data_IF_801561248811
#
_entry.id   IF_801561248811
#
_cell.length_a   1.000
_cell.length_b   1.000
_cell.length_c   1.000
_cell.angle_alpha   90.00
_cell.angle_beta   90.00
_cell.angle_gamma   90.00
#
_symmetry.space_group_name_H-M   'P 1'
#
loop_
_entity.id
_entity.type
_entity.pdbx_description
1 polymer ?
#
# COMPACT_ATOMS: atom_id res chain seq x y z
N UNK A 1 7.96 61.23 -25.11
CA UNK A 1 7.05 60.72 -24.12
C UNK A 1 6.15 60.04 -24.55
N UNK A 2 5.31 58.54 -24.12
CA UNK A 2 5.05 57.24 -23.61
C UNK A 2 3.63 57.50 -24.29
N UNK A 3 3.04 56.30 -24.88
CA UNK A 3 2.58 55.79 -24.06
C UNK A 3 2.08 54.36 -25.36
N UNK A 4 2.05 53.08 -24.61
CA UNK A 4 1.41 51.32 -24.99
C UNK A 4 0.13 52.17 -24.62
N UNK A 5 -0.77 51.53 -25.38
CA UNK A 5 -2.09 50.76 -24.58
C UNK A 5 -2.95 49.94 -26.36
N UNK A 6 -2.77 48.38 -26.12
CA UNK A 6 -2.85 47.18 -26.78
C UNK A 6 -4.66 47.77 -27.09
N UNK A 7 -4.98 46.99 -27.80
CA UNK A 7 -6.64 46.31 -27.68
C UNK A 7 -6.98 45.07 -27.92
N UNK A 8 -7.57 44.21 -27.67
CA UNK A 8 -8.10 42.66 -27.27
C UNK A 8 -9.41 42.49 -28.55
N UNK A 9 -9.55 41.60 -29.25
CA UNK A 9 -10.77 40.37 -29.61
C UNK A 9 -11.35 41.15 -30.87
N UNK A 10 -11.69 39.74 -32.03
CA UNK A 10 -12.57 40.00 -32.63
C UNK A 10 -12.77 39.11 -33.75
N UNK A 11 -13.15 37.74 -33.68
CA UNK A 11 -13.48 37.33 -35.12
C UNK A 11 -12.87 36.55 -35.74
N UNK A 12 -12.78 35.18 -36.22
CA UNK A 12 -13.55 34.01 -37.37
C UNK A 12 -13.51 32.77 -36.97
N UNK A 13 -14.86 32.59 -36.38
CA UNK A 13 -15.40 31.72 -37.39
C UNK A 13 -15.12 30.72 -39.00
N UNK A 14 -14.76 29.30 -37.67
CA UNK A 14 -14.72 28.23 -38.86
C UNK A 14 -15.26 27.66 -37.36
N UNK A 15 -17.11 27.30 -37.36
CA UNK A 15 -17.87 26.19 -38.65
C UNK A 15 -17.13 24.38 -37.87
N UNK A 16 -18.18 24.09 -37.37
CA UNK A 16 -18.31 22.43 -37.34
C UNK A 16 -17.25 21.41 -37.26
N UNK A 17 -17.45 20.57 -35.78
CA UNK A 17 -16.76 18.99 -36.79
C UNK A 17 -15.22 19.00 -35.65
N UNK A 18 -15.01 18.73 -35.05
CA UNK A 18 -14.29 17.78 -34.23
C UNK A 18 -14.91 17.51 -33.10
N UNK A 19 -15.47 16.72 -32.82
CA UNK A 19 -15.72 15.45 -31.46
C UNK A 19 -14.36 14.81 -30.93
N UNK A 20 -14.09 15.76 -30.40
CA UNK A 20 -12.96 14.99 -30.32
C UNK A 20 -13.32 13.26 -29.23
N UNK A 21 -13.07 12.30 -30.52
CA UNK A 21 -12.84 11.17 -30.09
C UNK A 21 -12.07 11.00 -29.45
N UNK A 22 -11.64 11.38 -28.06
CA UNK A 22 -10.81 10.37 -26.95
C UNK A 22 -10.93 9.18 -26.96
N UNK A 23 -10.52 8.72 -27.70
CA UNK A 23 -9.99 7.55 -28.40
C UNK A 23 -10.84 6.46 -27.26
N UNK A 24 -11.72 5.59 -27.03
CA UNK A 24 -12.19 4.95 -26.07
C UNK A 24 -11.14 4.15 -24.95
N UNK A 25 -9.85 3.76 -25.48
CA UNK A 25 -8.79 3.35 -25.40
C UNK A 25 -7.94 4.39 -24.42
N UNK A 26 -7.77 5.29 -24.40
CA UNK A 26 -7.71 6.46 -23.57
C UNK A 26 -8.26 6.79 -22.08
N UNK A 27 -9.72 6.77 -22.32
CA UNK A 27 -10.29 7.12 -21.07
C UNK A 27 -10.00 5.68 -20.74
N UNK A 28 -10.02 4.11 -21.30
CA UNK A 28 -10.10 3.20 -20.47
C UNK A 28 -9.12 3.20 -19.53
N UNK A 29 -7.83 3.86 -20.24
CA UNK A 29 -6.70 4.01 -19.61
C UNK A 29 -6.72 4.58 -18.48
N UNK A 30 -7.22 5.80 -18.48
CA UNK A 30 -7.27 6.83 -17.02
C UNK A 30 -8.36 6.33 -16.28
N UNK A 31 -9.28 5.34 -16.68
CA UNK A 31 -10.21 4.52 -15.81
C UNK A 31 -9.30 3.58 -15.29
N UNK A 32 -8.84 2.70 -16.06
CA UNK A 32 -7.73 1.65 -15.08
C UNK A 32 -6.63 2.77 -14.62
N UNK A 33 -6.23 3.35 -14.53
CA UNK A 33 -5.34 4.15 -13.50
C UNK A 33 -6.05 4.61 -12.47
N UNK A 34 -7.35 5.10 -12.63
CA UNK A 34 -8.09 5.74 -11.12
C UNK A 34 -8.60 4.30 -10.34
N UNK A 35 -8.82 3.00 -11.05
CA UNK A 35 -9.20 1.90 -10.29
C UNK A 35 -8.07 1.62 -9.38
N UNK A 36 -8.63 1.47 -7.38
CA UNK A 36 -7.23 1.65 -6.51
C UNK A 36 -6.39 0.16 -7.21
N UNK A 37 -5.33 0.15 -7.34
CA UNK A 37 -4.61 -0.89 -7.93
C UNK A 37 -5.02 -2.24 -6.89
N UNK A 38 -5.02 -3.43 -8.05
CA UNK A 38 -5.88 -4.58 -7.63
C UNK A 38 -4.55 -4.89 -6.65
N UNK A 39 -5.14 -5.18 -5.49
CA UNK A 39 -4.70 -5.25 -4.38
C UNK A 39 -3.50 -6.57 -4.35
N UNK A 40 -3.19 -6.80 -5.36
CA UNK A 40 -2.22 -8.02 -5.59
C UNK A 40 -0.97 -7.33 -5.94
N UNK A 41 0.08 -7.13 -5.20
CA UNK A 41 1.24 -7.04 -4.98
C UNK A 41 0.81 -8.32 -4.06
N UNK A 42 0.77 -10.08 -4.50
CA UNK A 42 0.87 -11.18 -3.76
C UNK A 42 2.44 -10.93 -3.22
N UNK A 43 2.87 -9.53 -2.41
CA UNK A 43 4.00 -10.40 -1.12
C UNK A 43 3.34 -11.74 -0.42
N UNK A 44 3.70 -13.25 -1.17
CA UNK A 44 3.13 -14.14 -1.06
C UNK A 44 2.67 -14.14 0.69
N UNK A 45 1.37 -13.57 0.96
CA UNK A 45 0.92 -14.08 2.47
C UNK A 45 1.55 -15.37 3.15
N UNK A 46 2.59 -15.77 3.48
CA UNK A 46 3.35 -17.10 3.67
C UNK A 46 2.08 -18.02 4.59
N UNK A 47 2.10 -18.63 4.22
CA UNK A 47 0.60 -19.51 5.28
C UNK A 47 1.29 -19.76 6.46
N UNK A 48 0.13 -19.52 7.14
CA UNK A 48 0.68 -19.46 8.95
C UNK A 48 1.23 -21.11 9.54
N UNK A 49 2.35 -21.01 9.23
CA UNK A 49 2.97 -22.17 10.01
C UNK A 49 2.28 -22.45 11.55
N UNK A 50 2.36 -23.72 11.89
CA UNK A 50 2.46 -24.18 13.66
C UNK A 50 1.60 -23.30 13.81
N UNK A 51 0.26 -23.44 13.54
CA UNK A 51 -1.29 -22.52 14.04
C UNK A 51 -1.27 -20.88 14.66
N UNK A 52 0.29 -20.24 14.33
CA UNK A 52 0.27 -18.89 14.80
C UNK A 52 -0.74 -18.10 14.68
N UNK A 53 -1.15 -17.18 15.18
CA UNK A 53 -2.24 -16.66 15.70
C UNK A 53 -1.56 -15.18 15.31
N UNK A 54 -2.37 -13.91 15.03
CA UNK A 54 -1.52 -12.37 15.05
C UNK A 54 -0.80 -11.91 16.23
N UNK A 55 -1.70 -12.33 17.39
CA UNK A 55 -2.16 -12.35 18.72
C UNK A 55 -0.10 -13.11 19.36
N UNK A 56 -0.47 -14.10 18.98
CA UNK A 56 0.95 -14.96 19.61
C UNK A 56 2.45 -14.77 18.82
N UNK A 57 2.01 -14.14 17.58
CA UNK A 57 2.84 -13.44 16.59
C UNK A 57 3.68 -12.01 17.20
N UNK A 58 2.69 -10.98 17.95
CA UNK A 58 3.22 -10.07 17.93
C UNK A 58 3.76 -10.29 19.25
N UNK A 59 3.13 -10.97 20.19
CA UNK A 59 3.76 -11.40 21.80
C UNK A 59 5.11 -12.24 21.58
N UNK A 60 5.14 -12.91 20.67
CA UNK A 60 6.70 -13.59 20.58
C UNK A 60 7.79 -12.97 19.50
N UNK A 61 7.22 -12.04 19.26
CA UNK A 61 8.67 -10.77 18.54
C UNK A 61 8.52 -9.83 19.74
N UNK A 62 7.95 -9.42 20.28
CA UNK A 62 8.22 -8.86 21.49
C UNK A 62 8.26 -7.21 21.07
N UNK A 63 8.91 -6.20 22.03
CA UNK A 63 9.49 -4.85 21.90
C UNK A 63 8.05 -4.04 22.10
N UNK A 64 6.58 -4.21 22.65
CA UNK A 64 5.67 -4.22 23.03
C UNK A 64 4.62 -3.87 21.59
N UNK A 65 4.85 -4.60 20.63
CA UNK A 65 3.92 -4.77 19.41
C UNK A 65 2.66 -5.70 19.99
N UNK A 66 2.67 -6.12 21.19
CA UNK A 66 1.05 -7.00 21.28
C UNK A 66 0.48 -5.99 22.15
N UNK A 67 0.71 -4.63 22.40
CA UNK A 67 -0.39 -3.74 22.53
C UNK A 67 -1.26 -3.14 21.44
N UNK A 68 -0.56 -3.73 20.02
CA UNK A 68 -1.50 -2.99 18.50
C UNK A 68 -1.91 -4.44 18.03
N UNK A 69 -2.25 -5.47 18.96
CA UNK A 69 -2.98 -6.76 18.27
C UNK A 69 -4.19 -6.21 17.53
N UNK A 70 -5.25 -5.11 18.45
CA UNK A 70 -6.54 -4.87 18.11
C UNK A 70 -6.63 -3.74 16.66
N UNK A 71 -5.17 -3.29 16.03
CA UNK A 71 -5.34 -2.85 15.10
C UNK A 71 -4.74 -4.02 13.93
N UNK A 72 -5.10 -5.10 13.93
CA UNK A 72 -5.03 -5.82 12.81
C UNK A 72 -6.41 -6.87 13.12
N UNK A 73 -6.71 -6.88 11.66
CA UNK A 73 -8.31 -7.91 11.41
C UNK A 73 -7.68 -9.28 11.12
N UNK A 74 -6.84 -9.34 10.72
CA UNK A 74 -6.37 -10.73 9.99
C UNK A 74 -4.81 -11.27 9.47
N UNK A 75 -4.44 -12.38 9.45
CA UNK A 75 -2.87 -12.67 9.23
C UNK A 75 -2.90 -11.97 8.06
N UNK A 76 -3.14 -11.69 7.31
CA UNK A 76 -3.14 -11.38 5.41
C UNK A 76 -3.56 -9.87 6.10
N UNK A 77 -4.20 -8.98 6.90
CA UNK A 77 -3.35 -7.96 7.12
C UNK A 77 -2.18 -7.60 7.45
N UNK A 78 -1.89 -8.00 8.68
CA UNK A 78 -0.43 -7.92 9.19
C UNK A 78 0.55 -8.05 8.02
N UNK A 79 0.69 -9.07 7.25
CA UNK A 79 1.76 -9.28 6.08
C UNK A 79 1.35 -8.03 4.95
N UNK A 80 0.18 -7.89 4.58
CA UNK A 80 -0.04 -6.98 3.50
C UNK A 80 0.14 -5.36 4.16
N UNK A 81 0.08 -5.15 5.36
CA UNK A 81 0.27 -4.03 6.43
C UNK A 81 1.68 -3.70 5.60
N UNK A 82 1.72 -2.72 4.76
CA UNK A 82 3.26 -2.08 4.50
C UNK A 82 3.59 -0.76 6.05
N UNK A 83 4.84 -0.01 5.72
CA UNK A 83 4.91 1.13 6.25
C UNK A 83 3.89 2.05 6.79
N UNK A 84 3.22 2.26 5.52
CA UNK A 84 2.54 3.49 5.05
C UNK A 84 1.11 3.17 6.19
N UNK A 85 0.59 1.89 6.02
CA UNK A 85 -0.41 1.56 6.23
C UNK A 85 -0.42 1.59 7.88
N UNK A 86 0.80 0.65 8.37
CA UNK A 86 1.09 1.00 10.18
C UNK A 86 1.30 2.40 10.50
N UNK A 87 1.32 3.40 9.40
CA UNK A 87 1.29 4.52 9.98
C UNK A 87 0.06 5.22 10.41
N UNK A 88 -0.81 5.04 9.19
CA UNK A 88 -2.33 5.20 9.80
C UNK A 88 -2.94 4.75 10.80
N UNK A 89 -2.56 3.13 11.27
CA UNK A 89 -2.72 2.87 12.29
C UNK A 89 -2.09 3.25 13.67
N UNK A 90 -1.77 3.99 13.99
CA UNK A 90 -0.88 5.03 14.64
C UNK A 90 0.65 4.24 15.72
N UNK A 91 0.65 3.46 14.69
CA UNK A 91 2.00 2.35 15.32
C UNK A 91 3.49 3.19 15.25
N UNK A 92 4.05 3.12 16.01
CA UNK A 92 5.53 3.86 16.32
C UNK A 92 6.10 3.14 15.86
N UNK A 93 7.01 4.18 15.33
CA UNK A 93 8.26 3.99 13.76
C UNK A 93 8.88 2.85 14.49
N UNK A 94 9.83 2.77 15.31
CA UNK A 94 10.44 1.93 16.07
C UNK A 94 10.04 0.09 16.04
N UNK A 95 8.48 0.01 16.32
CA UNK A 95 7.54 -1.22 16.02
C UNK A 95 7.10 -1.29 14.87
N UNK A 96 7.26 -0.36 13.96
CA UNK A 96 6.85 -0.41 12.24
C UNK A 96 8.19 -1.20 12.32
N UNK A 97 9.15 -0.79 12.03
CA UNK A 97 10.49 -1.49 11.55
C UNK A 97 10.24 -2.78 12.29
N UNK A 98 10.16 -2.98 13.23
CA UNK A 98 10.37 -4.29 13.99
C UNK A 98 9.61 -5.38 13.77
N UNK A 99 8.14 -5.20 13.45
CA UNK A 99 7.22 -6.06 13.01
C UNK A 99 7.71 -6.41 11.40
N UNK A 100 8.23 -5.20 10.87
CA UNK A 100 8.43 -5.61 8.79
C UNK A 100 9.82 -6.59 9.40
N UNK A 101 10.49 -6.10 10.13
CA UNK A 101 12.19 -7.37 10.07
C UNK A 101 11.73 -8.36 10.32
N UNK A 102 10.26 -8.82 11.06
CA UNK A 102 9.82 -9.85 11.51
C UNK A 102 9.14 -10.88 10.61
N UNK A 103 8.30 -9.90 9.81
CA UNK A 103 7.52 -10.50 8.71
C UNK A 103 8.70 -10.60 7.57
N UNK A 104 9.74 -10.23 7.26
CA UNK A 104 10.45 -10.72 6.40
C UNK A 104 10.99 -12.27 6.92
N UNK A 105 11.82 -11.77 8.40
CA UNK A 105 12.31 -13.27 8.66
C UNK A 105 11.52 -14.58 8.80
N UNK A 106 10.06 -13.87 8.83
CA UNK A 106 8.68 -15.18 8.28
C UNK A 106 8.83 -15.30 7.21
N UNK A 107 8.53 -15.41 6.22
CA UNK A 107 8.90 -15.22 4.53
C UNK A 107 10.10 -15.95 4.80
N UNK A 108 11.17 -15.46 4.90
CA UNK A 108 12.26 -17.15 4.97
C UNK A 108 11.87 -18.23 6.16
N UNK A 109 11.40 -18.27 6.79
CA UNK A 109 10.88 -19.65 7.68
C UNK A 109 10.99 -19.61 8.95
N UNK A 110 11.61 -18.32 9.33
CA UNK A 110 12.08 -18.41 10.47
C UNK A 110 10.33 -18.12 11.72
N UNK A 111 9.86 -18.98 12.13
CA UNK A 111 9.19 -18.56 13.53
C UNK A 111 9.01 -18.02 14.88
N UNK A 112 8.31 -16.37 15.12
CA UNK A 112 9.02 -16.11 16.21
C UNK A 112 8.42 -17.06 17.58
N UNK A 113 9.10 -17.15 18.29
CA UNK A 113 9.06 -17.95 19.65
C UNK A 113 9.26 -19.35 19.73
N UNK A 114 9.94 -19.65 17.99
CA UNK A 114 10.08 -21.16 18.06
C UNK A 114 11.69 -20.99 17.77
N UNK A 115 12.73 -21.76 18.31
CA UNK A 115 14.09 -22.36 18.16
C UNK A 115 13.82 -22.89 16.82
N UNK A 116 14.84 -22.44 15.64
CA UNK A 116 15.30 -22.57 14.06
C UNK A 116 15.81 -24.39 14.85
N UNK A 117 16.41 -24.52 15.97
CA UNK A 117 17.25 -25.50 15.89
C UNK A 117 16.58 -27.20 15.68
N UNK A 118 15.28 -27.44 14.96
CA UNK A 118 14.26 -28.36 15.34
C UNK A 118 14.14 -28.73 13.63
N UNK A 119 15.03 -28.09 12.52
CA UNK A 119 15.35 -28.26 11.44
C UNK A 119 16.22 -29.43 11.05
N UNK A 120 16.34 -30.60 11.07
CA UNK A 120 17.49 -31.38 10.53
C UNK A 120 17.07 -31.92 9.05
#
# INVERSE_FOLDING_TARGET
MNQTFNNTTIKRSYSEAAEEEEDDETKLRRQLANLPKPLLDPLIVPRRRRGITVESFLKNIGKGCEEHVDKFTSWEDLFTSKSLKLKVKEIPVAQRRWILKWLERYRKGEVPGYPQTYLH
#
